data_IF_392375233216
#
_entry.id   IF_392375233216
#
_cell.length_a   1.000
_cell.length_b   1.000
_cell.length_c   1.000
_cell.angle_alpha   90.00
_cell.angle_beta   90.00
_cell.angle_gamma   90.00
#
_symmetry.space_group_name_H-M   'P 1'
#
loop_
_entity.id
_entity.type
_entity.pdbx_description
1 polymer ?
#
# COMPACT_ATOMS: atom_id res chain seq x y z
N UNK A 1 -23.44 -25.43 -0.05
CA UNK A 1 -23.75 -24.28 -0.86
C UNK A 1 -22.90 -23.20 0.21
N UNK A 2 -21.90 -23.13 1.03
CA UNK A 2 -20.62 -22.66 1.61
C UNK A 2 -19.51 -22.44 0.53
N UNK A 3 -19.67 -23.19 -0.37
CA UNK A 3 -18.21 -23.10 -1.47
C UNK A 3 -19.18 -22.18 -2.52
N UNK A 4 -20.20 -22.29 -3.10
CA UNK A 4 -20.46 -20.59 -3.91
C UNK A 4 -20.18 -19.31 -3.09
N UNK A 5 -20.64 -19.18 -2.07
CA UNK A 5 -20.45 -18.14 -1.23
C UNK A 5 -19.27 -17.75 -1.54
N UNK A 6 -17.97 -18.68 -0.75
CA UNK A 6 -16.39 -18.43 -1.06
C UNK A 6 -15.78 -18.08 -2.36
N UNK A 7 -16.62 -18.82 -3.35
CA UNK A 7 -16.27 -18.41 -4.91
C UNK A 7 -16.79 -16.77 -5.20
N UNK A 8 -17.63 -16.63 -4.55
CA UNK A 8 -18.64 -15.16 -5.23
C UNK A 8 -17.47 -14.52 -4.32
N UNK A 9 -17.14 -14.32 -3.31
CA UNK A 9 -16.38 -13.52 -2.14
C UNK A 9 -14.89 -13.44 -2.83
N UNK A 10 -14.64 -14.57 -2.99
CA UNK A 10 -13.61 -13.98 -4.12
C UNK A 10 -13.50 -13.72 -5.33
N UNK A 11 -14.38 -13.67 -6.40
CA UNK A 11 -14.91 -12.67 -7.33
C UNK A 11 -14.83 -11.50 -7.24
N UNK A 12 -15.60 -11.16 -6.05
CA UNK A 12 -15.72 -9.51 -6.05
C UNK A 12 -14.84 -9.23 -5.65
N UNK A 13 -14.11 -9.69 -4.43
CA UNK A 13 -12.55 -9.13 -4.43
C UNK A 13 -11.73 -8.55 -5.81
N UNK A 14 -11.48 -9.67 -6.58
CA UNK A 14 -11.04 -9.38 -7.71
C UNK A 14 -11.26 -8.36 -8.88
N UNK A 15 -12.68 -8.43 -8.61
CA UNK A 15 -13.47 -7.36 -9.54
C UNK A 15 -12.74 -6.06 -9.02
N UNK A 16 -12.87 -5.75 -7.55
CA UNK A 16 -12.73 -4.56 -6.38
C UNK A 16 -11.33 -4.26 -7.26
N UNK A 17 -10.34 -4.99 -7.10
CA UNK A 17 -8.82 -4.78 -7.09
C UNK A 17 -8.77 -4.35 -8.80
N UNK A 18 -9.37 -5.38 -9.43
CA UNK A 18 -9.69 -4.65 -11.34
C UNK A 18 -9.81 -3.61 -11.15
N UNK A 19 -11.14 -3.08 -11.10
CA UNK A 19 -11.54 -1.41 -10.76
C UNK A 19 -11.05 -0.53 -10.44
N UNK A 20 -10.22 -0.80 -8.99
CA UNK A 20 -9.08 -0.03 -8.33
C UNK A 20 -7.95 0.49 -9.65
N UNK A 21 -7.47 -0.51 -9.99
CA UNK A 21 -6.33 -0.49 -11.01
C UNK A 21 -7.13 0.08 -12.04
N UNK A 22 -8.03 -0.12 -13.11
CA UNK A 22 -8.60 0.51 -14.04
C UNK A 22 -8.98 1.95 -13.55
N UNK A 23 -9.58 2.52 -12.47
CA UNK A 23 -9.30 3.50 -12.07
C UNK A 23 -8.24 4.20 -12.00
N UNK A 24 -7.05 3.95 -11.72
CA UNK A 24 -5.94 4.88 -11.34
C UNK A 24 -5.85 5.27 -12.82
N UNK A 25 -5.23 3.62 -13.56
CA UNK A 25 -4.98 4.24 -14.95
C UNK A 25 -5.68 4.79 -15.90
N UNK A 26 -6.66 4.98 -16.09
CA UNK A 26 -7.59 5.89 -16.38
C UNK A 26 -7.87 7.16 -15.73
N UNK A 27 -7.55 7.40 -15.14
CA UNK A 27 -6.82 8.95 -14.13
C UNK A 27 -5.69 9.39 -14.94
N UNK A 28 -4.90 8.35 -14.77
CA UNK A 28 -3.44 9.02 -14.75
C UNK A 28 -2.95 9.00 -16.27
N UNK A 29 -3.75 8.51 -17.34
CA UNK A 29 -3.92 8.78 -18.50
C UNK A 29 -4.37 10.06 -18.71
N UNK A 30 -5.88 10.34 -18.33
CA UNK A 30 -6.43 11.66 -18.69
C UNK A 30 -5.68 13.09 -18.26
N UNK A 31 -4.92 12.96 -17.36
CA UNK A 31 -3.61 13.76 -16.25
C UNK A 31 -3.06 14.07 -17.44
N UNK A 32 -2.03 13.06 -17.39
CA UNK A 32 -0.90 13.01 -18.96
C UNK A 32 -1.37 13.79 -20.01
N UNK A 33 -2.28 13.55 -20.50
CA UNK A 33 -3.43 14.12 -21.74
C UNK A 33 -3.70 15.17 -21.47
N UNK A 34 -4.09 16.09 -20.39
CA UNK A 34 -4.46 17.09 -19.99
C UNK A 34 -3.67 17.88 -20.33
N UNK A 35 -2.02 17.48 -19.43
CA UNK A 35 -0.57 18.07 -19.52
C UNK A 35 -0.20 18.51 -21.07
N UNK A 36 -0.30 16.97 -21.85
CA UNK A 36 0.47 17.62 -23.06
C UNK A 36 -0.61 18.70 -23.38
N UNK A 37 -2.20 18.48 -23.84
CA UNK A 37 -2.75 19.88 -24.41
C UNK A 37 -2.55 21.06 -24.14
N UNK A 38 -1.51 21.29 -22.57
CA UNK A 38 -1.29 22.51 -22.00
C UNK A 38 0.29 22.76 -22.18
N UNK A 39 0.87 21.59 -23.02
CA UNK A 39 2.09 22.30 -23.15
C UNK A 39 2.93 22.50 -22.15
N UNK A 40 2.64 21.55 -20.80
CA UNK A 40 3.33 21.66 -19.93
C UNK A 40 4.46 20.26 -19.63
N UNK A 41 5.70 20.38 -19.56
CA UNK A 41 6.63 19.58 -19.81
C UNK A 41 6.62 18.53 -18.64
N UNK A 42 6.23 16.85 -19.06
CA UNK A 42 6.60 16.12 -18.31
C UNK A 42 6.98 15.90 -17.12
N UNK A 43 6.83 16.25 -15.75
CA UNK A 43 8.04 15.60 -14.40
C UNK A 43 8.96 14.75 -14.52
N UNK A 44 10.16 14.88 -15.41
CA UNK A 44 11.06 13.53 -15.06
C UNK A 44 12.01 13.63 -14.20
N UNK A 45 10.94 14.33 -12.66
CA UNK A 45 11.97 14.37 -11.86
C UNK A 45 11.27 13.10 -10.92
N UNK A 46 10.38 12.30 -10.99
CA UNK A 46 9.61 11.12 -9.62
C UNK A 46 10.73 9.62 -9.83
N UNK A 47 11.53 9.16 -11.02
CA UNK A 47 12.05 8.30 -10.49
C UNK A 47 12.77 7.89 -9.05
N UNK A 48 13.50 9.00 -9.15
CA UNK A 48 14.00 8.72 -7.41
C UNK A 48 14.04 8.95 -6.63
N UNK A 49 12.46 9.94 -6.05
CA UNK A 49 11.71 10.02 -5.45
C UNK A 49 10.84 8.49 -4.74
N UNK A 50 10.45 8.36 -6.27
CA UNK A 50 9.73 6.98 -6.14
C UNK A 50 10.52 5.71 -5.32
N UNK A 51 11.74 5.85 -5.73
CA UNK A 51 12.54 4.54 -5.24
C UNK A 51 12.44 4.70 -3.70
N UNK A 52 12.59 6.20 -3.17
CA UNK A 52 12.72 6.48 -1.76
C UNK A 52 11.29 5.89 -1.38
N UNK A 53 10.35 6.80 -1.51
CA UNK A 53 9.16 6.00 -0.97
C UNK A 53 8.61 4.77 -0.51
N UNK A 54 9.12 4.02 -1.70
CA UNK A 54 8.80 2.58 -1.75
C UNK A 54 10.16 1.75 -0.82
N UNK A 55 11.54 2.58 -0.93
CA UNK A 55 12.56 1.88 0.49
C UNK A 55 11.63 2.24 1.77
N UNK A 56 10.79 3.53 1.83
CA UNK A 56 11.03 3.38 3.11
C UNK A 56 9.68 3.02 3.74
N UNK A 57 8.54 2.79 2.79
CA UNK A 57 7.50 1.64 3.27
C UNK A 57 8.07 0.40 3.32
N UNK A 58 8.97 -0.55 2.68
CA UNK A 58 9.37 -1.38 2.26
C UNK A 58 9.85 -2.08 3.82
N UNK A 59 10.88 -0.87 4.31
CA UNK A 59 11.39 -0.69 5.55
C UNK A 59 10.57 -0.87 6.60
N UNK A 60 9.65 -0.30 6.93
CA UNK A 60 8.51 0.05 7.93
C UNK A 60 7.47 -1.05 8.02
N UNK A 61 7.53 -1.38 6.96
CA UNK A 61 7.03 -3.08 7.10
C UNK A 61 7.40 -4.41 7.19
N UNK A 62 9.41 -4.08 6.92
CA UNK A 62 10.48 -5.40 7.32
C UNK A 62 10.18 -4.97 9.04
N UNK A 63 10.58 -3.92 9.97
CA UNK A 63 10.32 -3.80 10.33
C UNK A 63 8.89 -4.10 11.90
N UNK A 64 7.47 -4.03 10.87
CA UNK A 64 6.29 -4.23 11.25
C UNK A 64 6.22 -6.11 11.85
N UNK A 65 6.53 -6.29 10.54
CA UNK A 65 6.80 -7.90 10.98
C UNK A 65 8.09 -8.80 12.00
N UNK A 66 9.31 -7.92 11.97
CA UNK A 66 10.20 -8.13 12.99
C UNK A 66 9.58 -8.02 14.08
N UNK A 67 8.88 -6.81 14.31
CA UNK A 67 8.22 -6.72 15.88
C UNK A 67 6.99 -7.42 16.07
N UNK A 68 6.30 -8.16 15.18
CA UNK A 68 5.29 -8.78 15.33
C UNK A 68 5.37 -10.34 15.86
N UNK A 69 6.99 -11.02 15.19
CA UNK A 69 7.47 -11.89 15.69
C UNK A 69 7.54 -11.94 17.36
N UNK A 70 7.59 -11.07 17.98
CA UNK A 70 7.68 -11.09 19.51
C UNK A 70 6.28 -11.22 20.14
N UNK A 71 5.26 -10.77 19.37
CA UNK A 71 3.80 -11.15 19.94
C UNK A 71 3.68 -12.53 19.66
N UNK A 72 4.63 -13.47 18.90
CA UNK A 72 3.99 -15.08 18.73
C UNK A 72 5.40 -15.70 19.65
N UNK A 73 6.06 -15.34 20.48
CA UNK A 73 6.75 -15.77 21.34
C UNK A 73 5.93 -15.61 22.67
N UNK A 74 4.99 -15.10 23.22
CA UNK A 74 3.75 -14.65 24.31
C UNK A 74 2.87 -15.77 24.13
N UNK A 75 2.62 -16.15 25.37
CA UNK A 75 1.56 -17.40 25.41
C UNK A 75 0.30 -16.32 25.54
N UNK A 76 0.06 -16.18 24.37
CA UNK A 76 -1.29 -15.29 23.97
C UNK A 76 -2.42 -16.49 23.15
N UNK A 77 -3.38 -16.08 23.21
CA UNK A 77 -4.30 -17.13 22.64
C UNK A 77 -4.06 -16.95 21.24
N UNK A 78 -4.33 -17.84 20.03
CA UNK A 78 -4.18 -17.90 18.90
C UNK A 78 -4.94 -16.92 17.92
N UNK A 79 -6.16 -16.64 18.36
CA UNK A 79 -6.41 -15.19 17.58
C UNK A 79 -6.21 -13.42 18.26
N UNK A 80 -5.74 -13.48 19.41
CA UNK A 80 -5.39 -12.60 19.52
C UNK A 80 -3.63 -11.74 19.55
N UNK A 81 -3.01 -13.22 19.25
CA UNK A 81 -1.69 -12.82 18.30
C UNK A 81 -1.88 -12.99 17.29
N UNK A 82 -3.27 -13.37 16.57
CA UNK A 82 -2.80 -13.59 15.09
C UNK A 82 -3.29 -11.62 14.76
N UNK A 83 -4.34 -10.88 15.61
CA UNK A 83 -5.22 -9.96 15.42
C UNK A 83 -3.95 -8.85 16.05
N UNK A 84 -2.93 -9.19 16.77
CA UNK A 84 -1.70 -7.98 17.03
C UNK A 84 -0.75 -8.56 16.19
N UNK A 85 -0.67 -9.46 15.25
CA UNK A 85 0.29 -9.03 13.81
C UNK A 85 -0.43 -8.86 12.89
N UNK A 86 -1.37 -8.94 13.02
CA UNK A 86 -2.44 -7.99 11.74
C UNK A 86 -2.06 -6.70 11.87
N UNK A 87 -2.35 -6.22 13.08
CA UNK A 87 -2.16 -4.38 13.86
C UNK A 87 -1.19 -4.23 13.59
N UNK A 88 -0.21 -4.68 14.27
CA UNK A 88 1.48 -4.23 13.76
C UNK A 88 1.82 -3.76 12.95
N UNK A 89 1.76 -4.92 11.51
CA UNK A 89 1.79 -4.51 10.66
C UNK A 89 1.42 -3.29 9.62
N UNK A 90 0.20 -3.01 10.40
CA UNK A 90 -0.63 -1.88 9.30
C UNK A 90 -0.81 -0.82 9.96
N UNK A 91 -0.08 -0.80 11.37
CA UNK A 91 0.38 0.73 12.09
C UNK A 91 1.47 0.51 11.48
N UNK A 92 2.82 -0.13 11.46
CA UNK A 92 4.18 0.23 10.73
C UNK A 92 4.21 0.66 9.59
N UNK A 93 3.25 -0.21 8.32
CA UNK A 93 3.18 0.16 7.53
C UNK A 93 2.63 1.65 7.26
N UNK A 94 1.31 2.10 7.72
CA UNK A 94 0.97 3.29 7.43
C UNK A 94 2.30 4.55 8.42
N UNK A 95 2.59 4.17 9.48
CA UNK A 95 3.70 4.89 9.68
C UNK A 95 4.95 5.21 8.61
N UNK A 96 5.23 4.63 7.84
CA UNK A 96 5.98 4.06 7.06
C UNK A 96 5.23 5.07 5.26
N UNK A 97 4.36 5.04 5.15
CA UNK A 97 3.47 5.59 3.90
C UNK A 97 3.53 7.33 4.76
N UNK A 98 3.42 7.77 5.89
CA UNK A 98 3.59 8.90 6.48
C UNK A 98 4.55 9.41 6.30
N UNK A 99 5.48 8.49 6.69
CA UNK A 99 7.10 9.16 6.49
C UNK A 99 7.61 9.24 5.33
N UNK A 100 7.12 8.37 4.13
CA UNK A 100 7.38 8.86 2.90
C UNK A 100 6.58 10.13 2.57
N UNK A 101 5.18 10.38 2.62
CA UNK A 101 4.95 11.59 2.26
C UNK A 101 5.63 13.08 2.99
N UNK A 102 5.63 12.72 4.34
CA UNK A 102 6.66 13.81 4.70
C UNK A 102 7.86 14.05 4.16
N UNK A 103 9.01 12.66 3.72
CA UNK A 103 10.02 12.70 3.16
C UNK A 103 10.07 13.26 1.90
N UNK A 104 8.90 13.46 0.84
CA UNK A 104 8.60 14.24 -0.43
C UNK A 104 7.75 15.27 -0.11
N UNK A 105 7.84 15.62 0.79
CA UNK A 105 6.85 17.30 1.10
C UNK A 105 8.34 18.25 1.41
N UNK A 106 9.30 17.71 1.72
CA UNK A 106 10.43 18.48 2.02
C UNK A 106 11.63 18.20 1.34
N UNK A 107 11.14 17.15 0.22
CA UNK A 107 12.61 17.10 -1.29
C UNK A 107 11.60 18.32 -2.28
N UNK A 108 10.61 18.68 -2.65
CA UNK A 108 10.08 19.25 -3.31
C UNK A 108 10.04 20.64 -2.68
#
# INVERSE_FOLDING_TARGET
MENIQEALGALFLMAGVVAIVYIIARYTYLIKKAMIEKGLANPESSKKMQYLDIGCIVLSLGLGIMVSTFFTTMELTEDAADLLIWGTILVFGAIGLLAAHWLRKRTK
#
